data_IF_431620860252
#
_entry.id   IF_431620860252
#
_cell.length_a   1.000
_cell.length_b   1.000
_cell.length_c   1.000
_cell.angle_alpha   90.00
_cell.angle_beta   90.00
_cell.angle_gamma   90.00
#
_symmetry.space_group_name_H-M   'P 1'
#
loop_
_entity.id
_entity.type
_entity.pdbx_description
1 polymer ?
#
# COMPACT_ATOMS: atom_id res chain seq x y z
N UNK A 1 54.95 -17.87 -34.10
CA UNK A 1 55.62 -18.76 -32.51
C UNK A 1 53.86 -19.50 -32.44
N UNK A 2 54.46 -20.70 -33.08
CA UNK A 2 53.12 -21.58 -32.37
C UNK A 2 53.28 -22.68 -31.03
N UNK A 3 52.54 -22.91 -30.05
CA UNK A 3 52.41 -23.59 -29.29
C UNK A 3 51.98 -24.90 -30.10
N UNK A 4 52.68 -25.82 -29.78
CA UNK A 4 52.24 -27.48 -30.11
C UNK A 4 51.62 -27.83 -29.37
N UNK A 5 50.02 -28.67 -29.58
CA UNK A 5 49.61 -29.71 -28.61
C UNK A 5 49.92 -31.19 -29.37
N UNK A 6 50.88 -31.59 -28.20
CA UNK A 6 51.30 -33.06 -28.78
C UNK A 6 50.20 -34.12 -28.68
N UNK A 7 50.43 -35.15 -29.17
CA UNK A 7 49.82 -36.52 -29.35
C UNK A 7 49.15 -36.72 -28.48
N UNK A 8 48.54 -38.19 -27.63
CA UNK A 8 47.63 -38.57 -26.88
C UNK A 8 46.43 -39.90 -27.08
N UNK A 9 45.96 -40.53 -27.57
CA UNK A 9 45.43 -41.55 -27.31
C UNK A 9 43.80 -41.16 -27.09
N UNK A 10 43.34 -41.57 -28.10
CA UNK A 10 42.15 -42.30 -28.09
C UNK A 10 41.53 -43.03 -27.15
N UNK A 11 39.98 -42.42 -26.53
CA UNK A 11 38.86 -43.12 -26.47
C UNK A 11 37.51 -42.68 -27.21
N UNK A 12 37.03 -42.88 -27.85
CA UNK A 12 35.87 -43.05 -28.28
C UNK A 12 34.96 -43.65 -26.99
N UNK A 13 34.00 -43.08 -26.70
CA UNK A 13 32.80 -43.28 -26.15
C UNK A 13 31.17 -43.12 -26.46
N UNK A 14 30.38 -43.86 -26.42
CA UNK A 14 29.27 -43.34 -27.47
C UNK A 14 28.25 -42.25 -26.80
N UNK A 15 27.31 -42.18 -27.26
CA UNK A 15 26.25 -41.22 -27.06
C UNK A 15 25.23 -42.13 -26.42
N UNK A 16 24.16 -41.25 -26.04
CA UNK A 16 23.08 -40.98 -25.48
C UNK A 16 23.42 -40.55 -23.73
N UNK A 17 22.96 -39.38 -23.77
CA UNK A 17 21.81 -39.36 -22.07
C UNK A 17 21.47 -37.74 -21.87
N UNK A 18 20.32 -38.14 -22.53
CA UNK A 18 19.01 -37.32 -21.87
C UNK A 18 19.05 -36.84 -21.05
N UNK A 19 18.76 -36.06 -20.56
CA UNK A 19 18.37 -35.24 -19.16
C UNK A 19 19.46 -34.19 -18.53
N UNK A 20 19.41 -32.73 -18.61
CA UNK A 20 18.27 -32.05 -17.57
C UNK A 20 18.15 -30.75 -18.28
N UNK A 21 17.01 -30.49 -19.19
CA UNK A 21 16.47 -29.23 -19.23
C UNK A 21 17.24 -28.41 -18.29
N UNK A 22 17.70 -27.29 -17.55
CA UNK A 22 17.68 -26.92 -16.64
C UNK A 22 16.33 -25.64 -17.00
N UNK A 23 14.93 -26.48 -17.14
CA UNK A 23 13.90 -25.53 -17.23
C UNK A 23 14.11 -24.02 -16.20
N UNK A 24 14.20 -22.94 -16.55
CA UNK A 24 13.83 -21.65 -16.35
C UNK A 24 12.93 -21.68 -15.67
N UNK A 25 12.43 -21.97 -14.73
CA UNK A 25 11.27 -21.92 -14.15
C UNK A 25 11.01 -19.46 -13.89
N UNK A 26 10.52 -19.58 -14.70
CA UNK A 26 10.23 -18.07 -14.23
C UNK A 26 9.10 -18.24 -13.60
N UNK A 27 9.46 -17.75 -12.56
CA UNK A 27 8.86 -16.88 -11.47
C UNK A 27 7.64 -15.52 -12.19
N UNK A 28 7.37 -16.65 -12.80
CA UNK A 28 5.74 -15.91 -12.95
C UNK A 28 5.48 -14.65 -11.31
N UNK A 29 5.95 -13.88 -11.36
CA UNK A 29 5.71 -12.41 -10.86
C UNK A 29 3.81 -12.35 -10.86
N UNK A 30 3.29 -12.81 -10.17
CA UNK A 30 1.99 -11.98 -10.11
C UNK A 30 1.94 -11.00 -10.08
N UNK A 31 1.46 -10.40 -11.42
CA UNK A 31 1.34 -9.50 -12.02
C UNK A 31 0.24 -8.55 -10.47
N UNK A 32 0.99 -7.25 -10.41
CA UNK A 32 0.86 -6.73 -8.90
C UNK A 32 -0.34 -5.93 -9.27
N UNK A 33 -1.31 -6.13 -8.36
CA UNK A 33 -2.99 -5.76 -8.06
C UNK A 33 -3.11 -3.80 -7.45
N UNK A 34 -2.40 -2.87 -8.14
CA UNK A 34 -2.00 -1.71 -7.75
C UNK A 34 -3.70 -1.26 -7.18
N UNK A 35 -4.61 -1.66 -8.07
CA UNK A 35 -5.99 -1.17 -7.40
C UNK A 35 -6.52 -1.81 -6.41
N UNK A 36 -6.34 -2.68 -6.29
CA UNK A 36 -6.46 -3.25 -4.77
C UNK A 36 -5.53 -3.00 -3.41
N UNK A 37 -4.56 -2.94 -4.10
CA UNK A 37 -3.43 -2.21 -2.87
C UNK A 37 -3.45 -0.66 -2.78
N UNK A 38 -4.05 0.08 -3.43
CA UNK A 38 -4.14 1.29 -3.85
C UNK A 38 -5.69 1.97 -2.87
N UNK A 39 -6.95 0.56 -2.88
CA UNK A 39 -8.21 0.80 -2.54
C UNK A 39 -7.92 0.55 -1.14
N UNK A 40 -7.58 -0.76 -0.72
CA UNK A 40 -7.36 -1.17 0.61
C UNK A 40 -6.56 -0.29 1.81
N UNK A 41 -5.46 0.06 0.82
CA UNK A 41 -4.13 1.39 2.20
C UNK A 41 -5.25 2.36 2.04
N UNK A 42 -5.94 2.88 1.17
CA UNK A 42 -6.94 4.33 1.70
C UNK A 42 -8.10 3.91 2.74
N UNK A 43 -8.45 2.65 2.48
CA UNK A 43 -9.80 2.51 3.30
C UNK A 43 -9.04 2.35 4.88
N UNK A 44 -7.83 1.69 4.97
CA UNK A 44 -7.18 1.34 6.39
C UNK A 44 -6.90 2.55 6.96
N UNK A 45 -6.30 3.49 5.98
CA UNK A 45 -5.84 4.97 6.78
C UNK A 45 -7.44 5.69 6.32
N UNK A 46 -8.21 5.78 5.74
CA UNK A 46 -9.50 6.48 5.98
C UNK A 46 -10.29 6.17 7.31
N UNK A 47 -9.95 4.50 8.00
CA UNK A 47 -10.99 4.19 9.03
C UNK A 47 -9.93 4.10 10.27
N UNK A 48 -8.19 4.49 10.27
CA UNK A 48 -7.43 4.86 11.08
C UNK A 48 -7.86 6.52 11.49
N UNK A 49 -7.63 7.50 10.45
CA UNK A 49 -8.34 9.11 10.64
C UNK A 49 -9.15 9.13 11.61
N UNK A 50 -10.17 8.09 11.52
CA UNK A 50 -11.52 8.39 12.04
C UNK A 50 -11.27 7.64 13.41
N UNK A 51 -10.27 6.44 13.54
CA UNK A 51 -9.89 6.06 15.23
C UNK A 51 -9.32 6.77 16.03
N UNK A 52 -8.41 7.76 14.85
CA UNK A 52 -7.52 8.74 16.15
C UNK A 52 -8.74 9.64 16.25
N UNK A 53 -9.73 10.00 16.31
CA UNK A 53 -10.74 11.25 16.98
C UNK A 53 -11.62 10.23 17.76
N UNK A 54 -11.17 9.10 18.04
CA UNK A 54 -11.92 8.33 19.35
C UNK A 54 -10.87 7.58 20.09
N UNK A 55 -10.92 8.43 20.94
CA UNK A 55 -9.60 8.66 22.17
C UNK A 55 -9.58 6.85 22.94
N UNK A 56 -10.68 6.05 22.62
CA UNK A 56 -10.71 4.74 23.03
C UNK A 56 -10.10 3.64 22.35
N UNK A 57 -9.98 4.12 20.54
CA UNK A 57 -9.35 2.98 19.82
C UNK A 57 -8.12 3.32 19.54
N UNK A 58 -7.37 3.69 20.31
CA UNK A 58 -5.57 4.19 20.08
C UNK A 58 -4.83 3.12 19.21
N UNK A 59 -5.45 1.90 19.96
CA UNK A 59 -4.74 0.18 19.38
C UNK A 59 -5.38 0.24 17.85
N UNK A 60 -6.68 -0.26 17.35
CA UNK A 60 -7.23 0.28 16.18
C UNK A 60 -6.39 0.81 15.43
N UNK A 61 -6.01 2.06 15.55
CA UNK A 61 -5.75 3.26 15.11
C UNK A 61 -4.75 2.97 14.58
N UNK A 62 -3.61 2.35 15.17
CA UNK A 62 -2.05 1.99 15.03
C UNK A 62 -1.87 1.07 14.11
N UNK A 63 -3.16 -0.27 14.32
CA UNK A 63 -3.30 -1.39 13.34
C UNK A 63 -3.50 -1.03 11.54
N UNK A 64 -4.53 -0.10 12.08
CA UNK A 64 -5.17 0.40 10.48
C UNK A 64 -3.84 1.40 9.85
N UNK A 65 -3.42 2.42 10.76
CA UNK A 65 -2.41 2.91 10.23
C UNK A 65 -1.10 2.32 9.63
N UNK A 66 -0.72 1.37 10.36
CA UNK A 66 0.92 0.60 9.84
C UNK A 66 0.39 -0.24 8.64
N UNK A 67 -1.27 -1.12 8.69
CA UNK A 67 -1.65 -1.76 7.57
C UNK A 67 -1.44 -0.67 6.35
N UNK A 68 -2.23 0.43 6.55
CA UNK A 68 -2.74 1.39 5.08
C UNK A 68 -1.27 1.83 4.80
N UNK A 69 -0.29 2.42 5.73
CA UNK A 69 1.12 2.73 5.52
C UNK A 69 2.34 1.83 4.42
N UNK A 70 2.08 0.59 4.97
CA UNK A 70 2.67 -0.51 4.00
C UNK A 70 1.99 -0.57 2.73
N UNK A 71 0.61 -0.81 2.73
CA UNK A 71 0.13 -0.98 1.18
C UNK A 71 0.37 0.33 0.48
N UNK A 72 0.06 1.74 1.07
CA UNK A 72 0.58 2.72 0.28
C UNK A 72 1.86 2.97 -0.17
N UNK A 73 2.60 2.52 0.86
CA UNK A 73 4.58 2.68 0.46
C UNK A 73 4.71 2.39 -0.55
N UNK A 74 4.17 0.94 -1.05
CA UNK A 74 4.62 -0.27 -2.16
C UNK A 74 3.91 0.53 -3.40
N UNK A 75 2.51 1.29 -2.81
CA UNK A 75 1.62 1.95 -4.49
C UNK A 75 3.19 3.25 -4.75
N UNK A 76 3.48 3.93 -3.75
CA UNK A 76 3.86 4.95 -4.00
C UNK A 76 5.83 4.68 -4.29
N UNK A 77 6.17 3.81 -4.08
CA UNK A 77 7.38 3.11 -4.50
C UNK A 77 7.33 2.64 -6.04
N UNK A 78 5.97 1.88 -6.34
CA UNK A 78 6.74 1.42 -7.80
C UNK A 78 5.66 2.43 -8.67
N UNK A 79 4.97 3.91 -8.38
CA UNK A 79 4.34 5.03 -8.71
C UNK A 79 5.81 6.27 -9.00
N UNK A 80 6.91 5.66 -8.59
CA UNK A 80 8.85 7.05 -8.56
C UNK A 80 9.47 5.63 -9.39
N UNK A 81 9.07 4.39 -9.33
CA UNK A 81 9.93 3.37 -9.92
C UNK A 81 8.94 3.56 -11.33
N UNK A 82 7.77 4.02 -11.85
CA UNK A 82 7.31 4.00 -13.32
C UNK A 82 6.52 3.08 -13.48
N UNK A 83 6.07 2.02 -12.87
CA UNK A 83 5.30 0.83 -12.89
C UNK A 83 3.94 1.24 -13.32
N UNK A 84 3.33 2.08 -12.60
CA UNK A 84 2.16 2.41 -12.75
C UNK A 84 1.73 3.48 -14.00
N UNK A 85 0.30 2.80 -14.20
CA UNK A 85 -0.09 3.30 -15.58
C UNK A 85 -1.35 3.93 -15.73
N UNK A 86 -2.69 4.39 -16.38
CA UNK A 86 -3.60 4.91 -16.19
C UNK A 86 -4.75 3.61 -16.65
N UNK A 87 -4.21 2.44 -17.12
CA UNK A 87 -5.09 1.44 -16.83
C UNK A 87 -4.68 -0.01 -15.80
N UNK A 88 -3.72 0.36 -15.23
CA UNK A 88 -3.55 -0.73 -13.66
C UNK A 88 -4.03 0.00 -12.69
N UNK A 89 -4.42 1.44 -12.55
CA UNK A 89 -4.61 2.38 -11.61
C UNK A 89 -5.82 2.61 -11.45
N UNK A 90 -6.94 2.16 -12.63
CA UNK A 90 -8.29 2.88 -12.61
C UNK A 90 -8.96 3.14 -11.61
N UNK A 91 -9.07 2.26 -10.21
CA UNK A 91 -9.46 2.46 -9.34
C UNK A 91 -8.93 2.04 -8.15
N UNK A 92 -7.80 3.01 -8.22
CA UNK A 92 -7.27 3.54 -6.96
C UNK A 92 -8.14 4.88 -6.62
N UNK A 93 -8.63 5.37 -5.91
CA UNK A 93 -8.73 6.41 -5.12
C UNK A 93 -8.63 7.49 -5.54
N UNK A 94 -9.40 8.36 -5.85
CA UNK A 94 -8.94 9.67 -6.71
C UNK A 94 -8.34 10.60 -5.55
N UNK A 95 -8.97 10.46 -4.35
CA UNK A 95 -7.94 11.33 -2.94
C UNK A 95 -6.48 10.98 -2.91
N UNK A 96 -5.86 9.93 -3.32
CA UNK A 96 -4.69 9.84 -3.46
C UNK A 96 -3.99 9.88 -4.38
N UNK A 97 -4.55 10.02 -6.03
CA UNK A 97 -4.33 11.14 -6.69
C UNK A 97 -4.21 12.68 -6.72
N UNK A 98 -4.89 13.15 -6.32
CA UNK A 98 -5.61 14.55 -5.70
C UNK A 98 -4.49 15.07 -4.34
N UNK A 99 -3.83 14.12 -3.57
CA UNK A 99 -3.04 14.31 -2.06
C UNK A 99 -1.89 14.24 -2.68
N UNK A 100 -1.35 13.65 -3.89
CA UNK A 100 -0.41 12.95 -3.87
C UNK A 100 0.65 14.35 -4.40
N UNK A 101 1.45 14.58 -3.32
CA UNK A 101 2.83 15.61 -3.60
C UNK A 101 4.04 14.98 -3.91
N UNK A 102 4.44 15.06 -5.11
CA UNK A 102 5.90 14.70 -5.13
C UNK A 102 7.27 14.73 -4.69
N UNK A 103 7.56 14.40 -3.65
CA UNK A 103 8.56 14.62 -2.79
C UNK A 103 10.00 14.42 -2.86
N UNK A 104 10.59 14.26 -1.81
CA UNK A 104 12.05 13.67 -1.79
C UNK A 104 12.27 12.57 -1.68
N UNK A 105 11.11 11.70 -1.06
CA UNK A 105 11.08 10.44 -0.49
C UNK A 105 9.62 10.12 -0.14
N UNK A 106 9.66 8.92 -0.55
CA UNK A 106 8.33 7.81 -0.49
C UNK A 106 7.47 8.20 0.69
N UNK A 107 8.20 8.55 1.90
CA UNK A 107 7.90 8.74 3.22
C UNK A 107 7.20 9.94 3.04
N UNK A 108 7.85 11.20 2.63
CA UNK A 108 7.30 12.35 2.61
C UNK A 108 6.18 12.72 2.07
N UNK A 109 6.27 11.89 0.84
CA UNK A 109 4.67 11.30 -0.08
C UNK A 109 3.56 11.06 1.22
N UNK A 110 3.91 10.34 1.77
CA UNK A 110 3.01 9.58 2.47
C UNK A 110 2.22 10.53 3.67
N UNK A 111 3.54 11.27 4.29
CA UNK A 111 2.99 12.20 5.20
C UNK A 111 2.27 13.34 4.77
N UNK A 112 2.36 13.59 3.62
CA UNK A 112 1.74 14.69 2.96
C UNK A 112 -0.07 14.25 2.97
N UNK A 113 0.28 12.66 2.46
CA UNK A 113 -1.53 12.08 2.11
C UNK A 113 -2.00 12.05 3.45
N UNK A 114 -1.10 11.48 4.48
CA UNK A 114 -1.55 11.32 5.92
C UNK A 114 -2.12 12.38 5.98
N UNK A 115 -1.67 13.51 6.38
CA UNK A 115 -1.99 14.74 6.72
C UNK A 115 -2.88 15.27 5.87
N UNK A 116 -3.54 15.48 5.07
CA UNK A 116 -4.59 15.63 3.95
C UNK A 116 -5.55 14.79 4.32
N UNK A 117 -5.39 13.37 4.04
CA UNK A 117 -6.64 12.67 5.05
C UNK A 117 -7.04 12.79 6.11
N UNK A 118 -6.12 13.10 7.51
CA UNK A 118 -6.58 13.51 8.58
C UNK A 118 -7.23 14.96 8.73
N UNK A 119 -6.81 16.14 8.18
CA UNK A 119 -7.18 17.17 7.99
C UNK A 119 -9.28 16.77 7.40
N UNK A 120 -9.22 16.48 6.21
CA UNK A 120 -10.65 16.48 5.51
C UNK A 120 -11.22 15.27 6.53
N UNK A 121 -10.88 14.47 7.12
CA UNK A 121 -11.08 13.59 8.15
C UNK A 121 -11.86 14.79 9.08
N UNK A 122 -11.31 15.65 10.00
CA UNK A 122 -11.48 16.50 10.90
C UNK A 122 -12.66 17.32 10.17
N UNK A 123 -12.49 18.11 9.49
CA UNK A 123 -13.23 19.24 8.73
C UNK A 123 -14.90 18.28 8.06
N UNK A 124 -14.68 17.15 8.07
CA UNK A 124 -16.31 16.44 7.27
C UNK A 124 -16.91 15.64 9.11
N UNK A 125 -16.24 15.84 10.26
CA UNK A 125 -16.66 15.16 11.21
C UNK A 125 -17.15 16.69 12.07
N UNK A 126 -16.41 17.91 11.74
CA UNK A 126 -16.46 18.92 12.59
C UNK A 126 -17.86 19.26 12.56
N UNK A 127 -18.57 20.35 13.63
CA UNK A 127 -19.71 20.66 13.46
C UNK A 127 -19.61 21.90 12.99
N UNK A 128 -20.40 22.32 11.99
CA UNK A 128 -20.12 24.35 11.15
C UNK A 128 -20.88 25.28 12.51
N UNK A 129 -21.24 24.87 13.47
CA UNK A 129 -22.49 25.60 14.32
C UNK A 129 -21.71 26.25 15.69
N UNK A 130 -22.26 27.52 16.14
CA UNK A 130 -21.69 28.39 17.39
C UNK A 130 -21.47 27.56 18.64
N UNK A 131 -21.51 26.67 18.79
CA UNK A 131 -21.51 26.05 19.83
C UNK A 131 -20.42 26.11 20.16
N UNK A 132 -20.17 25.97 21.87
CA UNK A 132 -18.73 26.16 22.96
C UNK A 132 -18.34 24.46 22.10
N UNK A 133 -16.47 24.48 22.13
CA UNK A 133 -15.84 23.95 21.55
C UNK A 133 -15.81 22.35 22.13
N UNK A 134 -16.38 22.14 23.39
CA UNK A 134 -16.59 21.04 23.97
C UNK A 134 -17.52 20.35 23.41
N UNK A 135 -19.06 20.81 23.28
CA UNK A 135 -20.02 20.31 22.68
C UNK A 135 -19.62 20.25 21.05
N UNK A 136 -19.12 21.22 20.32
CA UNK A 136 -18.03 20.87 19.34
C UNK A 136 -17.52 19.49 18.69
N UNK A 137 -16.81 18.89 19.88
CA UNK A 137 -15.81 18.00 20.24
C UNK A 137 -16.57 17.06 20.24
N UNK A 138 -17.47 16.97 21.46
CA UNK A 138 -18.43 15.53 21.49
C UNK A 138 -19.20 14.94 20.41
N UNK A 139 -19.89 16.32 19.39
CA UNK A 139 -20.64 15.74 17.96
C UNK A 139 -19.40 15.40 17.04
N UNK A 140 -18.49 15.79 17.18
CA UNK A 140 -17.31 15.11 15.99
C UNK A 140 -16.83 14.16 16.75
N UNK A 141 -17.02 13.62 17.89
CA UNK A 141 -16.52 11.88 18.29
C UNK A 141 -17.59 11.45 18.01
N UNK A 142 -19.16 12.03 18.16
CA UNK A 142 -20.13 10.78 17.47
C UNK A 142 -20.26 10.83 16.18
N UNK A 143 -19.77 12.15 15.46
CA UNK A 143 -19.77 11.86 13.77
C UNK A 143 -18.65 10.68 13.31
N UNK A 144 -17.22 10.83 13.89
CA UNK A 144 -16.40 10.14 13.93
C UNK A 144 -16.67 8.75 14.10
N UNK A 145 -17.60 8.16 15.29
CA UNK A 145 -17.67 6.88 15.75
C UNK A 145 -18.53 6.44 14.22
N UNK A 146 -19.55 6.86 14.21
CA UNK A 146 -21.09 6.55 12.88
C UNK A 146 -20.09 6.67 12.01
N UNK A 147 -19.25 7.11 11.37
CA UNK A 147 -18.03 6.86 10.02
C UNK A 147 -17.35 5.73 10.15
N UNK A 148 -16.99 5.36 11.15
CA UNK A 148 -15.81 4.51 11.78
C UNK A 148 -16.73 3.10 11.64
N UNK A 149 -18.06 2.57 12.32
CA UNK A 149 -18.59 1.84 12.54
C UNK A 149 -19.28 1.87 11.52
N UNK A 150 -19.74 2.09 10.59
CA UNK A 150 -21.03 2.70 9.09
C UNK A 150 -19.71 1.92 8.22
N UNK A 151 -18.31 2.04 8.21
CA UNK A 151 -17.55 1.95 7.35
C UNK A 151 -17.11 0.10 7.32
N UNK A 152 -17.27 -0.65 8.61
CA UNK A 152 -16.61 -1.12 9.05
C UNK A 152 -15.42 -1.38 9.58
N UNK A 153 -15.02 -0.52 10.01
CA UNK A 153 -13.10 -0.41 10.05
C UNK A 153 -12.81 -1.11 11.30
N UNK A 154 -13.71 -1.69 12.01
CA UNK A 154 -12.83 -3.59 12.92
C UNK A 154 -12.96 -4.64 11.79
N UNK A 155 -14.05 -4.59 10.98
CA UNK A 155 -13.83 -5.98 9.98
C UNK A 155 -12.57 -6.17 9.32
N UNK A 156 -12.30 -5.16 8.45
CA UNK A 156 -11.31 -4.13 7.79
C UNK A 156 -9.63 -4.58 8.69
N UNK A 157 -9.88 -4.44 9.76
CA UNK A 157 -8.49 -4.45 10.80
C UNK A 157 -8.59 -5.94 11.12
N UNK A 158 -9.43 -6.68 11.40
CA UNK A 158 -8.96 -8.15 11.46
C UNK A 158 -8.63 -9.14 9.96
N UNK A 159 -9.24 -8.40 9.23
CA UNK A 159 -8.58 -8.69 7.90
C UNK A 159 -7.07 -9.00 7.34
N UNK A 160 -6.31 -8.16 8.28
CA UNK A 160 -4.84 -7.80 8.46
C UNK A 160 -4.13 -8.90 9.08
N UNK A 161 -4.42 -9.90 9.97
CA UNK A 161 -4.15 -10.54 11.01
C UNK A 161 -4.06 -11.70 10.20
#
# INVERSE_FOLDING_TARGET
>A
MRPSCARGWVRCFPALGSGIFAGAFAISASAQDYNALGREGYALWDCAAHAALLGDKEVEFRGLFQAGHADLSELLEDLRAGKLHSWNTRHVPAQIRRWYAPGPSTEFSLGYLWAKLAEATHEATWPATGATFEARRTVQIKAAKTAYDGKGCDGLLEAQR
#
